data_IF_483332896052
#
_entry.id   IF_483332896052
#
_cell.length_a   1.000
_cell.length_b   1.000
_cell.length_c   1.000
_cell.angle_alpha   90.00
_cell.angle_beta   90.00
_cell.angle_gamma   90.00
#
_symmetry.space_group_name_H-M   'P 1'
#
loop_
_entity.id
_entity.type
_entity.pdbx_description
1 polymer ?
#
# COMPACT_ATOMS: atom_id res chain seq x y z
N UNK A 1 21.35 11.65 4.80
CA UNK A 1 20.05 12.67 4.77
C UNK A 1 19.13 12.46 3.45
N UNK A 2 18.02 11.85 2.99
CA UNK A 2 17.53 11.67 2.06
C UNK A 2 16.78 13.00 2.95
N UNK A 3 16.42 13.93 1.32
CA UNK A 3 15.06 14.81 1.73
C UNK A 3 14.12 15.12 0.44
N UNK A 4 12.59 14.86 1.41
CA UNK A 4 11.36 14.83 0.76
C UNK A 4 11.40 16.09 -0.27
N UNK A 5 12.13 16.39 -1.58
CA UNK A 5 12.29 17.36 -1.96
C UNK A 5 10.74 17.79 -2.94
N UNK A 6 10.05 18.98 -3.24
CA UNK A 6 8.87 19.17 -3.89
C UNK A 6 8.60 18.14 -5.04
N UNK A 7 7.64 18.00 -5.42
CA UNK A 7 7.20 17.01 -5.92
C UNK A 7 7.54 15.64 -5.92
N UNK A 8 7.99 15.61 -5.09
CA UNK A 8 8.15 14.12 -4.58
C UNK A 8 7.26 13.25 -4.13
N UNK A 9 7.27 12.00 -4.47
CA UNK A 9 5.79 11.19 -4.04
C UNK A 9 6.22 10.12 -2.32
N UNK A 10 5.32 10.12 -2.01
CA UNK A 10 4.94 9.24 -0.98
C UNK A 10 3.95 8.29 -1.00
N UNK A 11 4.26 7.13 -1.42
CA UNK A 11 3.39 5.44 -1.25
C UNK A 11 3.81 5.12 0.22
N UNK A 12 2.24 5.36 0.92
CA UNK A 12 1.96 4.74 2.07
C UNK A 12 0.95 3.67 1.93
N UNK A 13 1.42 2.19 2.40
CA UNK A 13 0.65 1.16 2.36
C UNK A 13 0.74 0.34 3.64
N UNK A 14 -0.47 -0.70 3.49
CA UNK A 14 -0.66 -1.89 4.42
C UNK A 14 -0.88 -3.05 4.56
N UNK A 15 -1.34 -3.32 3.18
CA UNK A 15 -1.79 -4.51 2.12
C UNK A 15 -3.32 -4.60 2.03
N UNK A 16 -3.87 -3.51 2.59
CA UNK A 16 -5.70 -3.78 2.36
C UNK A 16 -5.90 -2.01 1.68
N UNK A 17 -5.48 -0.90 2.10
CA UNK A 17 -5.50 0.40 1.95
C UNK A 17 -3.41 1.00 1.57
N UNK A 18 -3.96 1.68 0.28
CA UNK A 18 -2.71 2.94 0.25
C UNK A 18 -3.25 4.17 -0.18
N UNK A 19 -2.02 5.00 0.25
CA UNK A 19 -1.78 6.25 -0.25
C UNK A 19 -0.66 7.05 -1.14
N UNK A 20 -1.71 7.35 -2.39
CA UNK A 20 -0.14 8.26 -2.47
C UNK A 20 -0.04 9.51 -2.50
N UNK A 21 0.64 10.52 -1.76
CA UNK A 21 0.90 11.79 -1.45
C UNK A 21 1.98 12.25 -2.08
N UNK A 22 1.46 13.88 -2.58
CA UNK A 22 2.77 14.62 -2.97
C UNK A 22 3.07 15.54 -2.21
N UNK A 23 4.33 15.35 -2.55
CA UNK A 23 5.07 16.68 -1.34
C UNK A 23 5.22 18.26 -2.26
N UNK A 24 4.42 19.30 -1.56
CA UNK A 24 3.96 20.18 -2.45
C UNK A 24 5.01 21.52 -1.97
N UNK A 25 6.06 21.26 -1.17
CA UNK A 25 7.09 22.35 -0.41
C UNK A 25 8.63 21.68 -0.97
N UNK A 26 9.42 22.39 -0.25
CA UNK A 26 10.79 22.14 -0.45
C UNK A 26 11.35 20.92 0.54
N UNK A 27 10.80 20.38 1.33
CA UNK A 27 11.13 19.39 2.48
C UNK A 27 11.68 19.75 3.57
N UNK A 28 11.90 21.23 3.84
CA UNK A 28 12.30 22.17 5.79
C UNK A 28 11.03 21.97 6.22
N UNK A 29 9.81 22.05 5.57
CA UNK A 29 8.18 21.84 6.12
C UNK A 29 7.73 21.25 5.18
N UNK A 30 7.26 19.72 5.03
CA UNK A 30 6.67 18.87 3.84
C UNK A 30 4.96 18.96 4.09
N UNK A 31 4.68 19.57 2.95
CA UNK A 31 2.72 19.14 3.01
C UNK A 31 2.60 18.18 1.80
N UNK A 32 2.34 17.16 2.65
CA UNK A 32 2.01 16.03 1.65
C UNK A 32 0.53 16.42 1.08
N UNK A 33 -0.24 16.38 -0.02
CA UNK A 33 -1.40 16.33 -0.14
C UNK A 33 -1.34 14.87 -1.00
N UNK A 34 -2.97 14.73 -0.77
CA UNK A 34 -3.57 13.23 -1.29
C UNK A 34 -4.36 13.35 -2.41
N UNK A 35 -2.72 12.77 -3.16
CA UNK A 35 -2.75 12.67 -4.73
C UNK A 35 -4.22 11.47 -5.35
N UNK A 36 -4.17 10.39 -4.50
CA UNK A 36 -4.85 9.21 -4.88
C UNK A 36 -4.87 8.51 -3.70
N UNK A 37 -6.13 8.06 -3.41
CA UNK A 37 -6.45 6.79 -2.08
C UNK A 37 -6.47 5.32 -2.89
N UNK A 38 -6.30 3.99 -2.51
CA UNK A 38 -6.71 3.11 -3.51
C UNK A 38 -7.00 2.02 -1.77
N UNK A 39 -8.06 1.28 -2.00
CA UNK A 39 -8.24 0.22 -1.18
C UNK A 39 -8.82 -0.60 -1.98
N UNK A 40 -8.59 -1.77 -1.41
CA UNK A 40 -9.24 -3.10 -2.20
C UNK A 40 -10.70 -3.27 -1.96
N UNK A 41 -11.64 -3.41 -2.90
CA UNK A 41 -12.84 -4.17 -2.99
C UNK A 41 -12.91 -5.45 -2.18
N UNK A 42 -12.87 -5.46 -0.94
CA UNK A 42 -13.22 -6.52 -0.09
C UNK A 42 -15.19 -6.66 0.00
N UNK A 43 -15.38 -7.08 -0.84
CA UNK A 43 -16.65 -7.48 -0.38
C UNK A 43 -17.12 -8.32 0.98
N UNK A 44 -17.56 -7.42 2.03
CA UNK A 44 -17.39 -7.87 3.86
C UNK A 44 -18.18 -9.11 3.01
N UNK A 45 -17.47 -10.12 4.17
CA UNK A 45 -18.16 -11.37 4.08
C UNK A 45 -19.14 -11.75 4.03
N UNK A 46 -20.16 -10.91 4.70
CA UNK A 46 -21.53 -11.08 3.99
C UNK A 46 -22.27 -11.56 2.53
N UNK A 47 -21.64 -10.96 1.70
CA UNK A 47 -22.11 -10.50 0.12
C UNK A 47 -21.65 -12.14 -1.04
N UNK A 48 -20.40 -12.56 -0.55
CA UNK A 48 -19.99 -13.88 -0.60
C UNK A 48 -21.37 -14.97 -0.64
N UNK A 49 -21.79 -15.17 0.61
CA UNK A 49 -22.68 -16.33 0.69
C UNK A 49 -24.01 -16.04 0.68
N UNK A 50 -24.60 -14.92 -0.27
CA UNK A 50 -26.11 -14.65 -0.97
C UNK A 50 -26.41 -15.31 -2.31
N UNK A 51 -25.66 -16.24 -3.04
CA UNK A 51 -25.71 -16.98 -4.57
C UNK A 51 -25.78 -18.02 -4.04
N UNK A 52 -25.88 -19.04 -3.48
CA UNK A 52 -26.19 -20.56 -3.89
C UNK A 52 -27.77 -20.68 -3.59
N UNK A 53 -27.88 -21.13 -5.36
CA UNK A 53 -29.68 -21.77 -4.64
C UNK A 53 -29.47 -23.29 -4.05
N UNK A 54 -30.58 -23.46 -3.02
CA UNK A 54 -30.34 -24.41 -1.90
C UNK A 54 -29.84 -26.11 -2.52
N UNK A 55 -28.86 -26.45 -1.50
CA UNK A 55 -28.84 -27.80 -1.41
C UNK A 55 -28.58 -28.08 0.30
N UNK A 56 -28.94 -29.31 0.93
CA UNK A 56 -29.57 -29.66 2.42
C UNK A 56 -28.49 -29.28 3.14
N UNK A 57 -28.80 -29.30 4.45
CA UNK A 57 -27.71 -29.53 5.39
C UNK A 57 -27.57 -31.09 5.25
N UNK A 58 -26.25 -31.29 5.28
CA UNK A 58 -25.17 -32.24 5.62
C UNK A 58 -24.45 -31.93 6.96
N UNK A 59 -24.41 -32.29 8.33
CA UNK A 59 -23.69 -31.20 9.00
C UNK A 59 -22.65 -32.57 9.37
N UNK A 60 -21.43 -32.16 9.32
CA UNK A 60 -20.25 -32.52 9.54
C UNK A 60 -19.19 -31.00 9.36
N UNK A 61 -18.00 -31.40 9.94
CA UNK A 61 -17.63 -30.04 11.20
C UNK A 61 -17.53 -28.82 10.47
N UNK A 62 -17.92 -27.79 11.00
CA UNK A 62 -17.81 -26.55 11.27
C UNK A 62 -16.28 -25.91 11.83
N UNK A 63 -15.36 -25.98 10.74
CA UNK A 63 -14.02 -25.50 10.53
C UNK A 63 -14.01 -25.04 9.23
N UNK A 64 -14.66 -23.76 9.02
CA UNK A 64 -14.08 -23.03 7.87
C UNK A 64 -12.30 -22.69 8.74
N UNK A 65 -11.51 -23.66 8.30
CA UNK A 65 -10.20 -23.77 9.32
C UNK A 65 -9.50 -22.55 9.12
N UNK A 66 -8.90 -21.56 10.42
CA UNK A 66 -8.23 -20.41 10.01
C UNK A 66 -7.50 -20.59 8.95
N UNK A 67 -6.45 -21.63 8.82
CA UNK A 67 -5.76 -21.48 8.11
C UNK A 67 -5.90 -21.11 6.49
N UNK A 68 -7.11 -22.04 6.36
CA UNK A 68 -7.60 -21.44 5.10
C UNK A 68 -8.20 -20.12 5.04
N UNK A 69 -8.54 -19.37 6.08
CA UNK A 69 -8.78 -17.89 6.16
C UNK A 69 -7.44 -17.22 6.58
N UNK A 70 -6.38 -17.73 6.63
CA UNK A 70 -5.36 -17.17 6.19
C UNK A 70 -4.73 -17.14 4.87
N UNK A 71 -4.94 -18.11 4.42
CA UNK A 71 -4.31 -18.20 2.88
C UNK A 71 -4.93 -17.50 2.09
N UNK A 72 -6.24 -16.96 2.27
CA UNK A 72 -6.85 -15.97 1.50
C UNK A 72 -6.59 -14.45 1.66
N UNK A 73 -6.25 -14.18 2.94
CA UNK A 73 -5.95 -13.04 3.48
C UNK A 73 -4.10 -12.68 2.73
N UNK A 74 -3.32 -13.76 2.96
CA UNK A 74 -2.02 -13.41 2.13
C UNK A 74 -2.20 -13.24 0.67
N UNK A 75 -2.59 -14.07 -0.06
CA UNK A 75 -3.36 -14.02 -1.42
C UNK A 75 -3.64 -12.61 -1.59
N UNK A 76 -4.67 -12.06 -0.90
CA UNK A 76 -5.08 -10.90 -1.17
C UNK A 76 -4.12 -9.72 -0.96
N UNK A 77 -2.79 -9.65 0.18
CA UNK A 77 -2.08 -8.53 0.07
C UNK A 77 -1.22 -9.18 -1.24
N UNK A 78 -0.56 -10.64 -1.82
CA UNK A 78 0.20 -10.76 -2.70
C UNK A 78 -0.35 -9.95 -3.95
N UNK A 79 -1.79 -10.11 -4.37
CA UNK A 79 -2.26 -9.27 -5.32
C UNK A 79 -2.45 -7.45 -5.21
N UNK A 80 -3.13 -7.68 -3.98
CA UNK A 80 -2.98 -6.00 -4.03
C UNK A 80 -0.87 -5.37 -3.78
N UNK A 81 -0.14 -5.71 -3.21
CA UNK A 81 1.26 -5.64 -3.58
C UNK A 81 1.56 -5.45 -5.80
N UNK A 82 0.57 -7.11 -6.41
CA UNK A 82 0.67 -6.18 -7.83
C UNK A 82 0.52 -5.12 -8.35
N UNK A 83 -0.82 -5.00 -7.85
CA UNK A 83 -1.51 -3.83 -7.93
C UNK A 83 -1.23 -2.61 -7.91
N UNK A 84 -0.27 -2.12 -7.07
CA UNK A 84 0.89 -1.21 -6.32
C UNK A 84 1.75 -0.99 -7.33
N UNK A 85 2.57 -2.24 -7.45
CA UNK A 85 3.41 -2.32 -8.42
C UNK A 85 3.32 -1.67 -9.62
N UNK A 86 2.16 -2.40 -10.25
CA UNK A 86 1.79 -1.74 -11.71
C UNK A 86 1.24 -0.50 -11.98
N UNK A 87 0.44 0.27 -10.94
CA UNK A 87 0.51 1.72 -10.49
C UNK A 87 1.13 2.71 -10.50
N UNK A 88 2.16 2.38 -9.54
CA UNK A 88 3.48 2.95 -9.61
C UNK A 88 4.33 2.87 -11.10
N UNK A 89 4.82 1.81 -11.66
CA UNK A 89 4.91 1.36 -13.09
C UNK A 89 4.31 3.04 -13.55
N UNK A 90 3.19 2.72 -14.26
CA UNK A 90 2.38 3.58 -14.41
C UNK A 90 2.35 4.81 -14.49
N UNK A 91 2.68 5.31 -12.88
CA UNK A 91 3.13 7.00 -12.66
C UNK A 91 4.62 7.23 -13.17
N UNK A 92 5.30 6.50 -13.01
CA UNK A 92 6.90 6.75 -13.15
C UNK A 92 6.92 6.45 -14.48
N UNK A 93 6.60 5.89 -15.43
CA UNK A 93 6.38 5.74 -16.94
C UNK A 93 6.27 7.52 -17.45
N UNK A 94 4.78 7.80 -17.08
CA UNK A 94 4.07 8.83 -17.38
C UNK A 94 4.62 10.41 -16.63
N UNK A 95 6.00 10.03 -15.84
CA UNK A 95 6.84 11.04 -15.30
C UNK A 95 5.89 11.68 -14.19
N UNK A 96 5.20 11.06 -13.49
CA UNK A 96 4.36 11.95 -12.64
C UNK A 96 5.09 12.16 -11.66
N UNK A 97 6.41 11.51 -11.37
CA UNK A 97 7.46 11.54 -9.82
C UNK A 97 8.48 11.52 -10.91
N UNK A 98 9.67 11.67 -9.88
CA UNK A 98 10.98 11.66 -9.86
C UNK A 98 11.84 11.16 -9.04
N UNK A 99 10.89 11.28 -7.68
CA UNK A 99 11.43 10.61 -6.27
C UNK A 99 10.41 9.74 -5.40
N UNK A 100 10.26 8.81 -5.36
CA UNK A 100 9.24 7.96 -4.22
C UNK A 100 10.11 7.57 -2.67
N UNK A 101 9.23 8.03 -1.70
CA UNK A 101 9.87 7.55 -0.95
C UNK A 101 8.57 5.96 -0.85
N UNK A 102 8.83 4.84 -0.26
CA UNK A 102 8.39 3.72 0.06
C UNK A 102 8.04 3.47 1.71
N UNK A 103 6.65 3.74 2.12
CA UNK A 103 5.99 3.36 3.49
C UNK A 103 4.79 2.34 3.63
N UNK A 104 5.72 1.13 4.31
CA UNK A 104 4.90 0.21 4.48
C UNK A 104 5.52 -0.64 5.25
N UNK A 105 4.41 -1.74 5.97
CA UNK A 105 4.92 -2.96 6.72
C UNK A 105 6.11 -3.78 5.77
N UNK A 106 6.83 -4.37 6.70
CA UNK A 106 8.38 -5.28 6.38
C UNK A 106 7.65 -6.13 5.19
N UNK A 107 6.32 -6.86 5.57
CA UNK A 107 6.53 -7.70 4.61
C UNK A 107 5.64 -7.30 3.24
N UNK A 108 4.74 -6.11 3.06
CA UNK A 108 4.37 -5.17 2.18
C UNK A 108 5.73 -4.49 1.14
N UNK A 109 6.80 -4.00 1.81
CA UNK A 109 8.04 -3.87 1.42
C UNK A 109 8.51 -4.87 0.62
N UNK A 110 8.51 -6.17 1.56
CA UNK A 110 8.92 -7.12 0.41
C UNK A 110 8.45 -7.25 -0.49
N UNK A 111 7.25 -7.77 -0.79
CA UNK A 111 6.24 -7.76 -1.67
C UNK A 111 6.74 -6.99 -2.94
N UNK A 112 6.10 -5.66 -2.43
CA UNK A 112 6.84 -4.45 -3.44
C UNK A 112 8.21 -4.47 -4.25
N UNK A 113 9.26 -4.95 -3.65
CA UNK A 113 10.39 -4.82 -4.08
C UNK A 113 10.75 -6.35 -4.89
N UNK A 114 9.74 -7.69 -4.95
CA UNK A 114 9.57 -8.46 -5.83
C UNK A 114 9.33 -8.08 -7.06
N UNK A 115 8.28 -7.34 -6.74
CA UNK A 115 7.31 -7.08 -8.32
C UNK A 115 7.57 -5.69 -9.13
N UNK A 116 8.20 -4.89 -8.39
CA UNK A 116 7.95 -3.29 -8.95
C UNK A 116 9.53 -3.67 -10.10
N UNK A 117 9.19 -2.78 -10.95
CA UNK A 117 9.52 -2.02 -12.48
C UNK A 117 10.92 -1.66 -12.27
N UNK A 118 12.15 -1.92 -12.69
CA UNK A 118 13.22 -1.46 -12.78
C UNK A 118 13.02 -0.03 -12.41
N UNK A 119 12.35 1.06 -13.55
CA UNK A 119 12.19 2.12 -13.22
C UNK A 119 11.65 2.80 -12.16
N UNK A 120 10.72 2.21 -11.73
CA UNK A 120 10.43 2.81 -10.21
C UNK A 120 11.34 2.65 -9.27
N UNK A 121 12.01 1.56 -8.95
CA UNK A 121 12.86 1.22 -8.43
C UNK A 121 13.98 1.94 -8.12
N UNK A 122 14.74 2.86 -9.02
CA UNK A 122 15.24 3.72 -9.99
C UNK A 122 15.19 5.24 -9.52
N UNK A 123 13.48 5.16 -9.00
CA UNK A 123 13.13 6.52 -8.09
C UNK A 123 13.40 6.41 -6.81
N UNK A 124 13.27 5.39 -6.45
CA UNK A 124 13.01 5.26 -4.77
C UNK A 124 14.29 5.55 -4.54
N UNK A 125 13.88 6.70 -3.54
CA UNK A 125 15.09 7.49 -2.26
C UNK A 125 15.14 7.08 -1.11
N UNK A 126 14.30 6.09 -0.62
CA UNK A 126 13.90 5.94 0.84
C UNK A 126 12.39 4.90 1.12
N UNK A 127 12.75 3.65 2.08
CA UNK A 127 11.94 3.14 2.40
C UNK A 127 11.74 3.21 4.10
N UNK A 128 10.66 3.22 4.98
CA UNK A 128 10.58 3.07 6.07
C UNK A 128 9.42 2.04 6.23
N UNK A 129 9.92 1.00 7.26
CA UNK A 129 8.99 -0.35 7.57
C UNK A 129 8.17 0.06 8.47
N UNK A 130 7.13 0.92 8.64
CA UNK A 130 6.30 1.14 9.27
C UNK A 130 4.80 1.14 8.83
N UNK A 131 3.64 1.36 9.13
CA UNK A 131 1.68 1.28 9.31
C UNK A 131 1.29 2.70 9.37
N UNK A 132 0.77 3.30 8.23
CA UNK A 132 0.14 4.61 8.59
C UNK A 132 -0.94 5.09 7.66
N UNK A 133 -1.25 4.20 7.15
CA UNK A 133 -2.45 4.35 6.64
C UNK A 133 -3.56 4.71 6.95
N UNK A 134 -3.64 4.55 8.67
CA UNK A 134 -4.38 4.88 9.98
C UNK A 134 -4.13 6.20 10.53
N UNK A 135 -3.17 6.99 9.93
CA UNK A 135 -2.49 8.04 10.45
C UNK A 135 -3.21 9.36 9.89
N UNK A 136 -4.09 10.20 10.55
CA UNK A 136 -3.68 12.02 9.63
C UNK A 136 -2.72 12.63 8.98
N UNK A 137 -2.61 13.23 8.38
CA UNK A 137 -1.49 13.43 6.85
C UNK A 137 -0.65 14.10 7.79
N UNK A 138 -0.75 15.17 8.75
CA UNK A 138 0.29 15.67 9.43
C UNK A 138 1.05 14.99 10.14
N UNK A 139 0.55 14.24 10.52
CA UNK A 139 1.41 13.06 11.47
C UNK A 139 2.14 11.88 10.71
N UNK A 140 1.73 12.10 9.53
CA UNK A 140 2.16 11.29 8.27
C UNK A 140 3.54 12.03 8.23
N UNK A 141 3.33 13.38 7.92
CA UNK A 141 4.40 14.11 7.62
C UNK A 141 5.60 14.29 8.61
N UNK A 142 5.43 14.07 9.40
CA UNK A 142 6.41 14.28 10.92
C UNK A 142 7.32 13.30 10.98
N UNK A 143 6.29 12.14 10.89
CA UNK A 143 6.84 10.93 10.65
C UNK A 143 8.00 10.17 9.64
N UNK A 144 7.41 10.36 8.62
CA UNK A 144 8.24 11.04 7.63
C UNK A 144 9.33 11.26 7.17
N UNK A 145 9.46 12.62 7.66
CA UNK A 145 10.68 13.55 7.90
C UNK A 145 11.40 13.10 8.50
N UNK A 146 11.24 12.92 10.07
CA UNK A 146 12.04 12.41 11.06
C UNK A 146 12.62 10.59 10.71
N UNK A 147 11.98 10.07 10.20
CA UNK A 147 12.84 8.59 9.45
C UNK A 147 13.34 8.94 8.11
N UNK A 148 13.10 10.15 7.42
CA UNK A 148 14.68 10.68 5.92
C UNK A 148 15.65 10.95 6.62
N UNK A 149 15.27 11.74 7.55
CA UNK A 149 16.59 12.41 8.35
C UNK A 149 17.46 11.29 9.41
N UNK A 150 17.28 10.31 9.59
CA UNK A 150 17.61 9.71 10.38
C UNK A 150 18.98 8.44 9.39
#
# INVERSE_FOLDING_TARGET
MTRLTNGAWVLIADGEKALFLENQTDGEDPFLEVVREKSQDNPSDGEQSANRPGRMADNGPGQRSALDDTDWHELAKERFADDLAEMLYKYAHDGKFEKLVLVASPNILGELRAKMHQVVTDKVIGEIPKTLTNHPVPEIEDIVKNDLAA
#
